data_IF_473241868720
#
_entry.id   IF_473241868720
#
_cell.length_a   1.000
_cell.length_b   1.000
_cell.length_c   1.000
_cell.angle_alpha   90.00
_cell.angle_beta   90.00
_cell.angle_gamma   90.00
#
_symmetry.space_group_name_H-M   'P 1'
#
loop_
_entity.id
_entity.type
_entity.pdbx_description
1 polymer ?
#
# COMPACT_ATOMS: atom_id res chain seq x y z
N UNK A 1 -6.07 20.48 -14.37
CA UNK A 1 -5.81 20.15 -12.48
C UNK A 1 -4.82 19.33 -11.93
N UNK A 2 -4.32 19.81 -11.28
CA UNK A 2 -3.28 18.68 -10.23
C UNK A 2 -4.03 18.28 -9.42
N UNK A 3 -3.88 16.81 -8.98
CA UNK A 3 -4.27 16.02 -7.95
C UNK A 3 -3.64 16.62 -6.82
N UNK A 4 -3.48 16.57 -5.48
CA UNK A 4 -2.86 16.93 -4.06
C UNK A 4 -1.55 15.96 -3.90
N UNK A 5 -1.75 14.74 -4.48
CA UNK A 5 -0.62 14.15 -4.77
C UNK A 5 0.75 14.86 -5.78
N UNK A 6 -0.13 14.73 -6.71
CA UNK A 6 1.14 15.64 -7.69
C UNK A 6 1.45 17.43 -7.22
N UNK A 7 0.91 17.65 -6.58
CA UNK A 7 0.99 18.64 -5.79
C UNK A 7 2.00 18.66 -4.52
N UNK A 8 1.96 17.95 -4.03
CA UNK A 8 2.73 17.55 -2.58
C UNK A 8 4.27 17.22 -2.95
N UNK A 9 4.07 16.32 -4.23
CA UNK A 9 5.20 15.92 -5.17
C UNK A 9 5.88 16.91 -5.75
N UNK A 10 5.28 17.81 -6.57
CA UNK A 10 5.77 19.00 -7.17
C UNK A 10 7.11 20.53 -5.78
N UNK A 11 5.95 19.86 -4.92
CA UNK A 11 6.48 20.48 -3.65
C UNK A 11 8.09 20.05 -2.78
N UNK A 12 7.67 18.69 -3.41
CA UNK A 12 9.44 18.02 -2.89
C UNK A 12 10.53 18.53 -3.33
N UNK A 13 11.07 19.41 -3.68
CA UNK A 13 12.19 20.04 -5.02
C UNK A 13 13.63 19.13 -4.76
N UNK A 14 13.81 18.23 -3.40
CA UNK A 14 15.39 17.37 -3.61
C UNK A 14 14.48 15.66 -4.57
N UNK A 15 16.03 14.79 -4.08
CA UNK A 15 15.62 13.61 -4.49
C UNK A 15 14.38 13.05 -4.49
N UNK A 16 13.65 13.02 -2.98
CA UNK A 16 12.82 12.20 -2.34
C UNK A 16 11.64 12.58 -2.89
N UNK A 17 11.10 13.90 -4.27
CA UNK A 17 10.09 13.99 -5.17
C UNK A 17 9.71 12.81 -5.97
N UNK A 18 11.54 12.91 -6.86
CA UNK A 18 11.48 11.98 -7.73
C UNK A 18 11.08 10.33 -7.42
N UNK A 19 12.10 10.05 -6.42
CA UNK A 19 11.05 8.83 -5.18
C UNK A 19 9.94 9.01 -5.37
N UNK A 20 9.39 9.59 -4.57
CA UNK A 20 7.87 9.74 -4.09
C UNK A 20 6.91 9.33 -5.79
N UNK A 21 7.30 10.27 -6.63
CA UNK A 21 6.73 10.04 -7.98
C UNK A 21 7.11 8.88 -8.87
N UNK A 22 8.23 8.18 -8.59
CA UNK A 22 8.24 6.88 -9.13
C UNK A 22 7.59 5.69 -8.39
N UNK A 23 7.86 6.22 -6.67
CA UNK A 23 6.59 4.75 -6.05
C UNK A 23 5.46 5.00 -6.61
N UNK A 24 4.54 6.42 -6.78
CA UNK A 24 3.03 6.65 -7.09
C UNK A 24 3.17 5.89 -8.07
N UNK A 25 4.04 6.26 -9.07
CA UNK A 25 3.63 5.54 -10.43
C UNK A 25 3.31 4.17 -10.69
N UNK A 26 4.71 3.44 -9.87
CA UNK A 26 3.96 2.00 -9.53
C UNK A 26 2.62 1.56 -9.64
N UNK A 27 2.71 1.84 -8.10
CA UNK A 27 1.33 1.77 -7.77
C UNK A 27 0.12 1.89 -8.38
N UNK A 28 0.05 3.05 -9.03
CA UNK A 28 -1.14 3.42 -9.95
C UNK A 28 -1.27 2.62 -11.01
N UNK A 29 0.08 1.96 -11.78
CA UNK A 29 0.33 1.27 -13.00
C UNK A 29 -0.20 -0.16 -12.18
N UNK A 30 0.10 -0.59 -11.12
CA UNK A 30 -0.04 -2.08 -10.76
C UNK A 30 -1.62 -2.57 -11.03
N UNK A 31 -2.65 -1.92 -11.05
CA UNK A 31 -3.69 -1.75 -10.84
C UNK A 31 -4.61 -0.75 -11.63
N UNK A 32 -5.20 -0.62 -11.94
CA UNK A 32 -6.22 0.92 -12.34
C UNK A 32 -7.27 0.92 -11.86
N UNK A 33 -7.36 0.24 -10.79
CA UNK A 33 -8.91 0.52 -9.90
C UNK A 33 -8.51 1.22 -8.54
N UNK A 34 -7.29 1.32 -8.47
CA UNK A 34 -6.28 1.30 -7.23
C UNK A 34 -6.91 2.87 -6.59
N UNK A 35 -7.41 3.55 -5.79
CA UNK A 35 -7.78 4.39 -4.96
C UNK A 35 -6.89 5.17 -4.65
N UNK A 36 -6.80 6.51 -4.62
CA UNK A 36 -5.81 7.18 -4.02
C UNK A 36 -6.53 8.52 -3.21
N UNK A 37 -6.29 8.64 -1.97
CA UNK A 37 -7.10 9.15 -1.34
C UNK A 37 -5.85 9.86 -0.07
N UNK A 38 -6.48 10.91 0.21
CA UNK A 38 -5.81 11.98 1.14
C UNK A 38 -5.88 11.89 2.44
N UNK A 39 -4.71 11.31 3.49
CA UNK A 39 -5.58 11.70 4.92
C UNK A 39 -4.15 11.45 5.91
N UNK A 40 -4.76 11.76 7.42
CA UNK A 40 -3.54 11.79 8.20
C UNK A 40 -2.67 13.38 8.01
N UNK A 41 -2.94 14.30 7.54
CA UNK A 41 -2.58 15.76 7.44
C UNK A 41 -1.30 15.52 5.93
N UNK A 42 -2.17 15.32 5.33
CA UNK A 42 -1.64 15.31 3.65
C UNK A 42 -0.70 14.03 3.13
N UNK A 43 -1.02 12.99 3.97
CA UNK A 43 -0.42 11.70 3.57
C UNK A 43 -1.45 10.87 2.16
N UNK A 44 -0.46 10.49 1.22
CA UNK A 44 -1.31 9.67 -0.10
C UNK A 44 -1.04 8.28 0.48
N UNK A 45 -2.93 7.76 0.71
CA UNK A 45 -3.29 6.32 1.38
C UNK A 45 -3.94 5.86 0.05
N UNK A 46 -3.22 4.45 -0.58
CA UNK A 46 -3.96 3.81 -1.71
C UNK A 46 -4.75 2.77 -1.24
N UNK A 47 -5.98 2.06 -1.68
CA UNK A 47 -7.02 1.17 -1.32
C UNK A 47 -7.47 0.56 -2.71
N UNK A 48 -7.50 -0.50 -2.49
CA UNK A 48 -8.32 -1.78 -3.43
C UNK A 48 -8.46 -2.78 -2.66
N UNK A 49 -9.92 -2.93 -2.23
CA UNK A 49 -10.44 -3.75 -1.76
C UNK A 49 -10.06 -3.81 -0.36
N UNK A 50 -10.10 -2.68 0.03
CA UNK A 50 -9.07 -2.69 1.36
C UNK A 50 -7.70 -1.36 1.61
N UNK A 51 -7.33 -1.34 2.72
CA UNK A 51 -6.32 -0.58 2.29
C UNK A 51 -5.05 -1.20 2.02
N UNK A 52 -3.95 -0.97 1.09
CA UNK A 52 -2.83 -0.99 0.75
C UNK A 52 -1.83 -0.61 1.17
N UNK A 53 -1.23 0.53 1.08
CA UNK A 53 -0.38 1.61 1.97
C UNK A 53 -0.46 2.77 2.35
N UNK A 54 0.53 3.81 2.55
CA UNK A 54 0.82 4.75 3.17
C UNK A 54 1.95 5.31 2.52
N UNK A 55 1.99 6.33 2.08
CA UNK A 55 3.74 7.10 2.14
C UNK A 55 3.25 8.56 2.35
N UNK A 56 4.95 8.72 2.77
CA UNK A 56 5.54 9.53 3.91
C UNK A 56 6.86 10.02 3.17
N UNK A 57 6.73 11.35 3.10
CA UNK A 57 8.38 11.74 2.95
C UNK A 57 8.66 12.33 3.84
N UNK A 58 10.13 11.80 4.14
CA UNK A 58 10.49 12.19 5.67
C UNK A 58 12.00 12.95 5.37
N UNK A 59 12.40 13.21 6.68
CA UNK A 59 13.94 14.08 6.05
C UNK A 59 14.64 12.56 6.20
N UNK A 60 15.44 12.74 5.11
CA UNK A 60 16.38 11.86 4.45
C UNK A 60 15.55 10.84 3.86
N UNK A 61 14.95 10.52 3.78
CA UNK A 61 13.99 9.17 3.42
C UNK A 61 12.27 9.56 2.84
N UNK A 62 12.32 8.26 1.87
CA UNK A 62 11.01 8.07 1.45
C UNK A 62 10.22 7.01 1.98
N UNK A 63 9.42 7.20 2.47
CA UNK A 63 8.66 5.62 3.18
C UNK A 63 7.53 5.62 2.99
N UNK A 64 7.43 4.04 2.45
CA UNK A 64 5.98 3.65 1.72
C UNK A 64 5.65 2.06 2.78
N UNK A 65 4.46 2.26 3.58
CA UNK A 65 3.86 1.56 4.90
C UNK A 65 3.06 0.49 4.29
N UNK A 66 3.08 -0.59 3.93
CA UNK A 66 2.15 -1.54 3.62
C UNK A 66 1.22 -1.90 5.14
N UNK A 67 0.04 -1.80 4.65
CA UNK A 67 -0.93 -2.46 6.24
C UNK A 67 -0.67 -3.62 6.27
N UNK A 68 -0.96 -4.56 5.46
CA UNK A 68 -0.45 -5.69 6.09
C UNK A 68 0.60 -6.38 5.60
N UNK A 69 1.72 -5.86 5.92
CA UNK A 69 3.19 -6.57 4.71
C UNK A 69 3.79 -7.52 5.92
N UNK A 70 3.26 -7.71 6.99
CA UNK A 70 3.79 -8.84 7.57
C UNK A 70 3.16 -10.13 7.30
N UNK A 71 2.02 -9.89 6.57
CA UNK A 71 1.20 -11.27 5.66
C UNK A 71 1.59 -11.34 4.04
N UNK A 72 2.24 -10.44 3.85
CA UNK A 72 2.84 -10.39 2.34
C UNK A 72 3.71 -11.22 2.12
N UNK A 73 3.94 -12.16 0.58
CA UNK A 73 5.52 -12.74 0.18
C UNK A 73 6.13 -11.20 0.17
N UNK A 74 7.50 -11.64 0.04
CA UNK A 74 8.23 -10.35 -0.81
C UNK A 74 9.26 -11.28 -0.68
N UNK A 75 9.67 -11.87 -1.72
CA UNK A 75 10.30 -12.45 -2.65
C UNK A 75 11.61 -11.58 -2.77
N UNK A 76 11.57 -10.48 -3.36
CA UNK A 76 12.48 -9.48 -3.78
C UNK A 76 12.82 -8.61 -2.57
N UNK A 77 12.56 -9.24 -1.33
CA UNK A 77 13.22 -8.73 -0.14
C UNK A 77 12.88 -7.32 -0.04
N UNK A 78 11.95 -6.69 -0.36
CA UNK A 78 11.88 -5.47 -0.57
C UNK A 78 11.54 -4.16 1.07
N UNK A 79 11.48 -5.05 1.64
CA UNK A 79 10.84 -4.84 3.15
C UNK A 79 11.94 -4.49 3.81
N UNK A 80 12.47 -3.58 4.33
CA UNK A 80 13.61 -3.52 4.93
C UNK A 80 13.55 -2.04 6.48
N UNK A 81 12.13 -2.17 6.56
CA UNK A 81 11.95 -1.62 8.07
C UNK A 81 10.55 -1.87 8.87
N UNK A 82 10.50 -1.39 10.01
CA UNK A 82 8.86 -2.39 10.88
C UNK A 82 8.67 -3.97 11.04
N UNK A 83 10.24 -4.88 10.17
CA UNK A 83 10.34 -5.76 10.33
C UNK A 83 9.55 -7.04 11.48
N UNK A 84 9.87 -6.25 12.92
CA UNK A 84 9.02 -6.70 13.76
C UNK A 84 7.79 -6.38 13.76
N UNK A 85 6.73 -5.99 13.19
CA UNK A 85 5.77 -5.72 13.03
C UNK A 85 5.10 -6.42 13.02
N UNK A 86 3.95 -6.93 13.91
CA UNK A 86 2.93 -8.04 13.58
C UNK A 86 1.75 -7.96 12.14
N UNK A 87 1.84 -6.72 11.97
CA UNK A 87 0.97 -6.66 10.41
C UNK A 87 1.64 -5.85 9.65
N UNK A 88 1.95 -4.61 9.70
CA UNK A 88 2.77 -3.41 9.36
C UNK A 88 4.27 -3.42 8.85
N UNK A 89 4.77 -3.47 7.75
CA UNK A 89 5.71 -3.47 6.83
C UNK A 89 6.29 -2.30 5.76
N UNK A 90 7.48 -1.59 6.23
CA UNK A 90 7.70 -0.91 5.51
C UNK A 90 8.84 -0.70 4.67
N UNK A 91 8.83 0.14 3.27
CA UNK A 91 10.06 0.05 2.58
C UNK A 91 10.38 1.61 2.47
N UNK A 92 12.01 1.59 3.35
CA UNK A 92 12.53 3.02 3.20
C UNK A 92 13.29 3.07 2.08
N UNK A 93 13.49 4.40 1.12
CA UNK A 93 14.06 4.60 -0.11
C UNK A 93 14.91 5.12 0.65
N UNK A 94 16.44 5.48 0.19
CA UNK A 94 17.40 6.79 0.85
C UNK A 94 17.60 7.64 -0.62
N UNK A 95 18.32 8.43 -0.79
CA UNK A 95 19.26 9.03 -1.77
C UNK A 95 19.75 7.70 -2.37
N UNK A 96 19.76 7.77 -4.01
CA UNK A 96 20.81 7.25 -4.64
C UNK A 96 19.87 5.98 -4.69
N UNK A 97 19.05 5.04 -3.71
CA UNK A 97 18.20 3.86 -4.08
C UNK A 97 17.21 4.07 -5.45
N UNK A 98 17.36 3.15 -6.43
CA UNK A 98 16.16 2.62 -7.36
C UNK A 98 15.17 2.14 -6.94
N UNK A 99 13.81 2.50 -8.09
CA UNK A 99 12.77 2.27 -7.05
C UNK A 99 12.59 0.93 -8.39
N UNK A 100 12.99 -0.32 -7.81
CA UNK A 100 12.21 -0.90 -8.52
C UNK A 100 11.11 -1.72 -8.61
N UNK A 101 10.36 -1.07 -9.80
CA UNK A 101 9.05 -0.75 -10.24
C UNK A 101 8.34 -2.21 -10.75
N UNK A 102 9.07 -3.12 -11.18
CA UNK A 102 8.62 -4.54 -11.59
C UNK A 102 7.96 -5.56 -10.25
N UNK A 103 9.33 -5.08 -8.81
CA UNK A 103 9.36 -6.13 -7.63
C UNK A 103 7.84 -5.26 -6.86
N UNK A 104 8.22 -3.65 -7.15
CA UNK A 104 6.95 -3.19 -6.13
C UNK A 104 5.40 -3.67 -6.80
N UNK A 105 5.39 -3.41 -8.40
CA UNK A 105 4.37 -3.65 -8.89
C UNK A 105 3.52 -5.38 -7.89
N UNK A 106 4.68 -6.23 -8.28
CA UNK A 106 4.57 -7.04 -7.82
C UNK A 106 4.04 -7.14 -6.24
N UNK A 107 4.52 -6.80 -5.46
CA UNK A 107 4.07 -6.54 -3.86
C UNK A 107 2.72 -6.06 -3.88
N UNK A 108 2.68 -4.69 -4.13
CA UNK A 108 0.85 -4.57 -4.34
C UNK A 108 0.24 -5.09 -4.81
N UNK A 109 0.37 -5.77 -5.69
CA UNK A 109 -0.70 -7.09 -6.06
C UNK A 109 -0.95 -7.83 -5.68
N UNK A 110 0.18 -8.71 -4.66
CA UNK A 110 0.27 -9.56 -3.40
C UNK A 110 -0.59 -8.92 -2.70
N UNK A 111 -0.67 -7.09 -1.88
CA UNK A 111 -1.29 -6.36 -0.91
C UNK A 111 -3.06 -6.75 -1.68
N UNK A 112 -3.25 -6.78 -2.88
CA UNK A 112 -4.68 -6.49 -3.43
C UNK A 112 -5.24 -7.97 -3.34
N UNK A 113 -4.52 -9.24 -3.72
CA UNK A 113 -4.98 -10.30 -3.52
C UNK A 113 -4.97 -10.60 -1.87
N UNK A 114 -4.40 -10.15 -1.19
CA UNK A 114 -4.88 -10.17 0.29
C UNK A 114 -5.70 -9.32 0.83
N UNK A 115 -6.68 -8.30 0.45
CA UNK A 115 -7.17 -7.95 1.01
C UNK A 115 -8.67 -9.05 0.07
N UNK A 116 -8.46 -8.95 -0.99
CA UNK A 116 -9.81 -9.49 -1.77
C UNK A 116 -10.00 -11.22 -1.06
N UNK A 117 -8.79 -11.71 -0.41
CA UNK A 117 -9.11 -13.10 0.26
C UNK A 117 -9.59 -12.82 1.69
N UNK A 118 -9.68 -11.92 2.08
CA UNK A 118 -9.93 -11.23 3.40
C UNK A 118 -11.14 -10.90 3.06
N UNK A 119 -12.03 -10.18 2.08
CA UNK A 119 -13.26 -10.27 1.91
C UNK A 119 -13.93 -11.35 1.61
N UNK A 120 -13.38 -12.18 0.89
CA UNK A 120 -13.68 -13.74 0.35
C UNK A 120 -14.41 -14.47 1.57
N UNK A 121 -13.25 -14.12 2.90
CA UNK A 121 -13.41 -15.16 4.07
C UNK A 121 -14.33 -14.51 4.71
N UNK A 122 -14.54 -13.29 4.92
CA UNK A 122 -15.01 -12.55 5.78
C UNK A 122 -17.24 -12.51 5.28
N UNK A 123 -17.08 -12.94 3.67
CA UNK A 123 -18.08 -13.00 3.24
C UNK A 123 -18.85 -14.85 3.52
N UNK A 124 -17.98 -15.61 3.59
CA UNK A 124 -18.28 -17.07 3.93
C UNK A 124 -18.43 -16.82 5.23
N UNK A 125 -17.97 -16.37 6.14
CA UNK A 125 -18.03 -16.24 7.46
C UNK A 125 -19.50 -16.07 7.67
N UNK A 126 -20.11 -14.80 7.19
CA UNK A 126 -20.90 -13.78 7.34
C UNK A 126 -22.11 -14.86 6.95
N UNK A 127 -22.26 -15.63 5.18
CA UNK A 127 -23.01 -16.40 4.94
C UNK A 127 -22.90 -17.76 6.05
N UNK A 128 -22.46 -17.62 6.40
CA UNK A 128 -22.22 -19.33 7.57
C UNK A 128 -23.05 -18.95 8.65
N UNK A 129 -22.94 -17.76 9.47
CA UNK A 129 -23.63 -16.99 10.61
C UNK A 129 -25.04 -17.21 10.15
N UNK A 130 -25.59 -16.55 8.94
CA UNK A 130 -26.52 -16.45 8.66
C UNK A 130 -27.21 -17.74 8.33
N UNK A 131 -27.03 -18.46 7.84
CA UNK A 131 -27.21 -20.20 8.07
C UNK A 131 -27.40 -20.64 9.27
N UNK A 132 -27.10 -20.58 10.24
CA UNK A 132 -26.60 -20.81 11.00
C UNK A 132 -27.82 -20.52 11.97
N UNK A 133 -28.08 -18.87 11.94
CA UNK A 133 -29.65 -18.20 12.63
C UNK A 133 -30.42 -19.07 12.22
N UNK A 134 -30.89 -19.32 10.75
CA UNK A 134 -31.88 -20.02 10.29
C UNK A 134 -32.07 -20.81 10.79
N UNK A 135 -31.29 -22.05 11.13
CA UNK A 135 -31.58 -23.40 11.76
C UNK A 135 -31.87 -23.43 12.80
N UNK A 136 -31.78 -22.17 13.95
CA UNK A 136 -31.90 -22.18 15.37
C UNK A 136 -33.50 -21.37 15.38
N UNK A 137 -33.98 -21.00 14.35
CA UNK A 137 -35.56 -20.58 14.70
C UNK A 137 -36.37 -21.64 14.69
#
# INVERSE_FOLDING_TARGET
MLFRSDQLIAGITDWRGKTFASVREAILEADKEIVEEWKWMGSPVWYRDGIIAVANAHKGKVKLTFAYGASLPDPDKLFNAGLEGNARRAIDFFEGDKVNKRALKKLIRAAIDHNQSKLKKKAAAGVRAKVQKSKKA
#
